data_IF_783892707125
#
_entry.id   IF_783892707125
#
_cell.length_a   1.000
_cell.length_b   1.000
_cell.length_c   1.000
_cell.angle_alpha   90.00
_cell.angle_beta   90.00
_cell.angle_gamma   90.00
#
_symmetry.space_group_name_H-M   'P 1'
#
loop_
_entity.id
_entity.type
_entity.pdbx_description
1 polymer ?
#
# COMPACT_ATOMS: atom_id res chain seq x y z
N UNK A 1 -4.64 -13.71 -9.00
CA UNK A 1 -5.78 -14.91 -8.83
C UNK A 1 -5.98 -15.58 -7.81
N UNK A 2 -6.46 -16.17 -6.83
CA UNK A 2 -6.94 -17.33 -6.02
C UNK A 2 -7.43 -18.13 -6.38
N UNK A 3 -7.12 -19.66 -5.54
CA UNK A 3 -7.52 -20.57 -5.93
C UNK A 3 -8.16 -21.20 -5.31
N UNK A 4 -10.24 -21.38 -4.91
CA UNK A 4 -10.50 -21.36 -3.76
C UNK A 4 -10.66 -22.88 -3.82
N UNK A 5 -10.38 -23.40 -3.04
CA UNK A 5 -10.42 -25.31 -2.97
C UNK A 5 -12.01 -25.45 -2.78
N UNK A 6 -12.70 -26.68 -3.81
CA UNK A 6 -13.89 -26.84 -3.80
C UNK A 6 -15.23 -25.52 -4.00
N UNK A 7 -14.53 -24.77 -4.63
CA UNK A 7 -15.39 -23.32 -5.54
C UNK A 7 -15.63 -23.87 -6.81
N UNK A 8 -16.91 -23.08 -7.25
CA UNK A 8 -17.76 -23.34 -8.57
C UNK A 8 -18.11 -22.04 -8.90
N UNK A 9 -17.77 -21.26 -8.08
CA UNK A 9 -18.06 -19.95 -8.67
C UNK A 9 -16.51 -18.52 -8.87
N UNK A 10 -16.88 -17.57 -9.59
CA UNK A 10 -15.53 -16.70 -9.98
C UNK A 10 -15.80 -15.48 -9.47
N UNK A 11 -15.27 -14.86 -8.88
CA UNK A 11 -15.30 -13.47 -8.56
C UNK A 11 -14.19 -12.69 -8.95
N UNK A 12 -14.58 -11.57 -9.95
CA UNK A 12 -13.64 -10.78 -10.65
C UNK A 12 -13.67 -9.52 -9.99
N UNK A 13 -12.67 -8.63 -9.71
CA UNK A 13 -12.35 -7.43 -9.51
C UNK A 13 -11.58 -6.76 -10.16
N UNK A 14 -12.40 -5.64 -10.81
CA UNK A 14 -11.94 -4.71 -11.94
C UNK A 14 -11.36 -3.34 -11.26
N UNK A 15 -9.77 -3.23 -11.72
CA UNK A 15 -9.21 -1.84 -11.22
C UNK A 15 -9.31 -1.22 -12.31
N UNK A 16 -9.55 0.11 -12.43
CA UNK A 16 -9.72 0.89 -13.31
C UNK A 16 -8.52 2.31 -12.84
N UNK A 17 -7.65 2.01 -13.77
CA UNK A 17 -6.64 2.64 -13.36
C UNK A 17 -6.27 4.36 -13.77
N UNK A 18 -6.54 5.40 -13.27
CA UNK A 18 -6.28 6.24 -13.68
C UNK A 18 -4.51 7.05 -13.58
N UNK A 19 -3.88 7.32 -15.25
CA UNK A 19 -2.49 7.43 -15.09
C UNK A 19 -2.26 8.08 -13.97
N UNK A 20 -2.12 9.00 -13.50
CA UNK A 20 -1.90 10.02 -12.57
C UNK A 20 -1.86 9.11 -10.84
N UNK A 21 -2.76 7.91 -10.77
CA UNK A 21 -2.83 7.53 -9.65
C UNK A 21 -1.99 6.18 -9.70
N UNK A 22 -1.52 6.08 -10.84
CA UNK A 22 -0.43 4.69 -10.87
C UNK A 22 1.07 5.87 -10.97
N UNK A 23 1.41 6.74 -11.33
CA UNK A 23 2.41 7.27 -11.54
C UNK A 23 3.65 7.22 -9.68
N UNK A 24 2.67 6.97 -8.98
CA UNK A 24 3.16 6.95 -7.44
C UNK A 24 3.59 5.37 -7.30
N UNK A 25 3.15 4.83 -8.21
CA UNK A 25 3.90 3.17 -7.93
C UNK A 25 5.44 3.15 -8.08
N UNK A 26 6.02 2.57 -7.06
CA UNK A 26 7.51 2.50 -7.15
C UNK A 26 7.45 0.86 -6.45
N UNK A 27 8.75 0.72 -6.92
CA UNK A 27 9.31 -0.96 -6.45
C UNK A 27 11.15 -0.85 -5.98
N UNK A 28 11.40 -1.41 -4.95
CA UNK A 28 12.89 -1.29 -4.46
C UNK A 28 13.22 -2.60 -3.77
N UNK A 29 14.48 -3.45 -4.51
CA UNK A 29 14.54 -4.59 -3.77
C UNK A 29 15.58 -3.88 -2.10
N UNK A 30 15.34 -4.31 -1.28
CA UNK A 30 15.61 -4.30 -0.24
C UNK A 30 17.12 -4.58 0.63
N UNK A 31 17.79 -4.78 0.95
CA UNK A 31 19.02 -5.27 1.47
C UNK A 31 18.41 -5.78 2.73
N UNK A 32 18.62 -7.22 3.36
CA UNK A 32 18.30 -7.99 4.66
C UNK A 32 18.40 -7.33 5.94
N UNK A 33 19.42 -6.45 5.82
CA UNK A 33 19.46 -5.53 7.22
C UNK A 33 18.58 -4.57 6.83
N UNK A 34 18.30 -4.21 5.98
CA UNK A 34 17.23 -3.01 6.34
C UNK A 34 15.91 -3.35 6.90
N UNK A 35 15.97 -4.14 7.07
CA UNK A 35 14.36 -4.95 7.46
C UNK A 35 13.11 -3.93 7.57
N UNK A 36 12.18 -4.66 8.28
CA UNK A 36 11.14 -3.56 8.35
C UNK A 36 11.31 -2.11 8.21
N UNK A 37 12.53 -1.34 8.99
CA UNK A 37 12.54 0.40 8.91
C UNK A 37 12.96 0.85 7.33
N UNK A 38 13.17 0.08 6.16
CA UNK A 38 13.86 0.07 4.95
C UNK A 38 12.44 0.17 4.67
N UNK A 39 11.47 -0.39 5.35
CA UNK A 39 9.92 -1.17 4.29
C UNK A 39 9.24 0.49 4.15
N UNK A 40 9.39 1.07 5.65
CA UNK A 40 8.63 2.27 6.29
C UNK A 40 9.55 3.25 5.82
N UNK A 41 10.41 3.66 5.72
CA UNK A 41 11.06 4.46 5.16
C UNK A 41 11.28 5.11 3.50
N UNK A 42 10.91 3.81 2.84
CA UNK A 42 10.59 3.67 1.12
C UNK A 42 9.38 3.73 1.12
N UNK A 43 8.01 3.67 2.25
CA UNK A 43 6.63 4.27 1.52
C UNK A 43 6.78 5.56 1.66
N UNK A 44 7.45 5.78 3.09
CA UNK A 44 7.39 7.38 3.63
C UNK A 44 7.83 8.48 2.38
N UNK A 45 8.75 8.09 2.03
CA UNK A 45 9.98 8.39 0.96
C UNK A 45 8.74 8.73 -0.45
N UNK A 46 8.41 7.83 -0.76
CA UNK A 46 7.28 7.54 -1.93
C UNK A 46 5.76 9.04 -1.65
N UNK A 47 5.76 8.75 -0.59
CA UNK A 47 4.19 8.80 -0.30
C UNK A 47 4.47 10.67 0.09
N UNK A 48 5.42 10.83 0.78
CA UNK A 48 5.93 12.30 0.92
C UNK A 48 6.29 13.07 -0.56
N UNK A 49 7.02 12.52 -1.58
CA UNK A 49 7.37 13.08 -3.66
C UNK A 49 6.25 12.71 -3.91
N UNK A 50 5.34 12.13 -4.26
CA UNK A 50 4.45 11.61 -5.56
C UNK A 50 2.98 11.59 -4.95
N UNK A 51 3.01 11.53 -3.68
CA UNK A 51 1.36 11.65 -3.40
C UNK A 51 0.02 13.01 -3.80
N UNK A 52 1.47 13.98 -3.80
CA UNK A 52 0.48 14.89 -4.44
C UNK A 52 0.15 15.13 -6.01
N UNK A 53 0.67 14.23 -6.78
CA UNK A 53 0.55 14.19 -7.74
C UNK A 53 -0.69 13.03 -8.41
N UNK A 54 -1.45 12.61 -7.11
CA UNK A 54 -2.36 10.89 -7.10
C UNK A 54 -4.02 11.73 -6.48
N UNK A 55 -4.14 13.16 -6.58
CA UNK A 55 -5.11 13.63 -5.65
C UNK A 55 -5.53 13.34 -4.53
N UNK A 56 -4.28 13.29 -3.50
CA UNK A 56 -5.08 13.02 -2.44
C UNK A 56 -6.08 13.14 -1.60
N UNK A 57 -6.86 12.32 -0.70
CA UNK A 57 -6.58 11.34 -0.12
C UNK A 57 -5.61 10.38 -0.69
N UNK A 58 -4.48 10.07 -0.65
CA UNK A 58 -3.77 8.26 -1.23
C UNK A 58 -4.48 7.07 -0.39
N UNK A 59 -5.01 6.13 -0.96
CA UNK A 59 -4.87 4.74 -0.76
C UNK A 59 -3.75 4.25 -0.97
N UNK A 60 -2.86 3.53 0.30
CA UNK A 60 -1.16 2.96 -0.40
C UNK A 60 -1.69 1.64 0.12
N UNK A 61 -1.27 0.89 -0.84
CA UNK A 61 -0.78 -0.48 -1.01
C UNK A 61 0.46 -0.96 -1.03
N UNK A 62 0.90 -1.39 -0.22
CA UNK A 62 2.24 -2.31 0.20
C UNK A 62 2.20 -3.95 -0.23
N UNK A 63 3.10 -4.04 -1.02
CA UNK A 63 3.48 -5.20 -1.32
C UNK A 63 5.06 -5.64 -0.92
N UNK A 64 5.51 -6.84 -0.30
CA UNK A 64 6.60 -7.43 0.23
C UNK A 64 6.38 -8.92 0.29
N UNK A 65 7.52 -9.50 -0.79
CA UNK A 65 7.98 -10.24 -1.60
C UNK A 65 9.39 -10.54 -1.93
N UNK A 66 9.86 -11.83 -2.33
CA UNK A 66 11.11 -12.26 -2.79
C UNK A 66 11.34 -11.85 -4.02
N UNK A 67 10.21 -11.64 -5.08
CA UNK A 67 10.71 -10.89 -6.40
C UNK A 67 9.91 -9.41 -6.54
N UNK A 68 10.71 -8.72 -7.44
CA UNK A 68 9.91 -7.19 -7.55
C UNK A 68 8.07 -7.69 -7.93
N UNK A 69 8.23 -8.23 -9.25
CA UNK A 69 7.16 -8.77 -9.86
C UNK A 69 5.43 -9.11 -9.33
N UNK A 70 5.94 -9.62 -8.15
CA UNK A 70 5.30 -10.56 -6.94
C UNK A 70 5.06 -9.07 -6.22
N UNK A 71 5.94 -8.72 -5.24
CA UNK A 71 5.46 -7.42 -4.88
C UNK A 71 4.78 -6.36 -5.30
N UNK A 72 4.72 -6.06 -6.27
CA UNK A 72 4.21 -5.35 -7.47
C UNK A 72 2.63 -5.64 -7.12
N UNK A 73 2.26 -7.22 -7.71
CA UNK A 73 1.15 -7.84 -7.88
C UNK A 73 0.15 -7.70 -6.25
N UNK A 74 0.76 -7.95 -5.18
CA UNK A 74 0.64 -7.76 -3.83
C UNK A 74 0.43 -6.48 -3.12
N UNK A 75 1.16 -5.34 -4.02
CA UNK A 75 0.10 -3.81 -3.78
C UNK A 75 -0.74 -3.61 -3.93
N UNK A 76 -0.56 -4.06 -5.66
CA UNK A 76 -2.30 -3.81 -5.62
C UNK A 76 -3.82 -4.81 -4.69
N UNK A 77 -3.19 -5.76 -5.14
CA UNK A 77 -3.59 -6.53 -3.71
C UNK A 77 -4.16 -5.43 -2.77
N UNK A 78 -3.16 -5.21 -2.06
CA UNK A 78 -3.56 -4.48 -0.89
C UNK A 78 -4.72 -3.12 -1.25
N UNK A 79 -4.69 -2.51 -2.54
CA UNK A 79 -5.50 -1.49 -2.90
C UNK A 79 -6.61 -2.08 -2.58
N UNK A 80 -7.22 -3.29 -2.88
CA UNK A 80 -8.21 -3.66 -3.31
C UNK A 80 -9.23 -3.98 -2.07
N UNK A 81 -8.26 -3.87 -1.18
CA UNK A 81 -9.17 -4.38 0.51
C UNK A 81 -10.01 -3.17 0.45
N UNK A 82 -10.65 -3.93 1.71
CA UNK A 82 -12.08 -2.65 2.22
C UNK A 82 -11.45 -2.06 2.71
N UNK A 83 -12.01 -0.58 2.97
CA UNK A 83 -11.26 0.72 3.10
C UNK A 83 -11.75 0.31 4.88
N UNK A 84 -10.43 0.59 6.12
CA UNK A 84 -11.40 0.00 7.57
C UNK A 84 -10.67 -1.71 7.66
N UNK A 85 -10.26 -2.00 6.91
CA UNK A 85 -10.04 -3.84 7.13
C UNK A 85 -8.42 -3.54 7.34
N UNK A 86 -8.22 -4.92 8.34
CA UNK A 86 -6.53 -4.64 9.13
C UNK A 86 -6.27 -5.95 8.43
N UNK A 87 -4.80 -6.21 8.82
CA UNK A 87 -4.07 -7.45 7.76
C UNK A 87 -4.45 -8.16 9.22
N UNK A 88 -4.49 -9.59 8.74
CA UNK A 88 -4.89 -10.92 10.08
C UNK A 88 -3.76 -11.14 10.36
N UNK A 89 -2.28 -10.85 9.78
CA UNK A 89 -1.38 -10.84 10.91
C UNK A 89 -1.23 -9.42 11.98
N UNK A 90 -1.13 -9.74 12.96
CA UNK A 90 -1.22 -8.35 14.18
C UNK A 90 0.03 -7.69 14.32
N UNK A 91 1.00 -8.38 13.53
CA UNK A 91 2.41 -7.53 13.31
C UNK A 91 2.09 -6.22 11.99
N UNK A 92 1.70 -6.74 10.85
CA UNK A 92 1.19 -6.20 9.94
C UNK A 92 0.23 -4.90 9.95
N UNK A 93 -0.61 -5.84 10.96
CA UNK A 93 -1.82 -4.54 11.17
C UNK A 93 -0.95 -3.61 12.04
N UNK A 94 -0.73 -3.58 13.03
CA UNK A 94 -0.01 -2.99 13.43
C UNK A 94 0.91 -1.74 13.06
N UNK A 95 1.62 -2.76 11.83
CA UNK A 95 2.28 -1.39 11.27
C UNK A 95 1.82 -1.01 10.03
N UNK A 96 0.39 -1.28 9.47
CA UNK A 96 -0.44 -0.34 8.88
C UNK A 96 -1.15 0.71 9.26
N UNK A 97 -1.47 0.75 10.55
CA UNK A 97 -2.01 1.56 11.38
C UNK A 97 -0.79 2.69 11.78
N UNK A 98 0.64 2.25 12.04
CA UNK A 98 1.56 3.23 12.17
C UNK A 98 2.18 4.24 11.39
N UNK A 99 1.87 3.35 9.48
CA UNK A 99 2.03 3.70 8.48
C UNK A 99 1.17 5.10 8.11
N UNK A 100 -0.09 4.63 8.59
CA UNK A 100 -1.30 5.72 8.19
C UNK A 100 -1.59 6.48 8.99
N UNK A 101 -1.18 6.70 10.72
CA UNK A 101 -0.49 7.46 11.25
C UNK A 101 0.09 8.38 11.23
N UNK A 102 1.19 8.18 10.68
CA UNK A 102 2.68 8.58 10.33
C UNK A 102 2.76 9.14 8.83
N UNK A 103 1.98 8.87 7.82
CA UNK A 103 1.84 9.44 6.57
C UNK A 103 0.87 10.58 6.91
N UNK A 104 -0.09 10.45 7.91
CA UNK A 104 -1.38 11.69 8.38
C UNK A 104 -0.28 12.80 8.44
N UNK A 105 0.42 12.66 9.52
CA UNK A 105 1.41 13.20 9.86
C UNK A 105 2.34 14.50 9.17
N UNK A 106 2.48 13.91 7.86
CA UNK A 106 3.18 14.44 7.19
C UNK A 106 2.35 15.95 6.33
N UNK A 107 1.41 16.28 6.85
CA UNK A 107 0.01 17.41 6.54
C UNK A 107 -0.05 17.41 5.37
N UNK A 108 -0.08 16.90 3.58
CA UNK A 108 -0.16 17.16 2.48
C UNK A 108 -1.62 17.47 2.72
N UNK A 109 -2.37 16.70 3.53
CA UNK A 109 -4.17 16.44 3.19
C UNK A 109 -4.58 16.72 2.03
N UNK A 110 -5.73 16.98 1.68
CA UNK A 110 -6.68 16.69 0.38
C UNK A 110 -6.01 17.55 -0.58
N UNK A 111 -5.91 17.05 -1.91
CA UNK A 111 -5.60 17.51 -3.03
C UNK A 111 -3.79 18.25 -2.93
N UNK A 112 -3.26 18.34 -1.51
CA UNK A 112 -2.14 18.68 -1.25
C UNK A 112 -2.71 20.31 -0.65
N UNK A 113 -3.62 20.21 -0.26
CA UNK A 113 -3.73 21.67 0.03
C UNK A 113 -3.72 21.90 1.72
N UNK A 114 -2.49 21.24 2.46
CA UNK A 114 -2.42 20.64 3.67
C UNK A 114 -3.01 20.61 4.53
N UNK A 115 -2.85 20.07 5.86
CA UNK A 115 -3.41 19.43 6.53
C UNK A 115 -3.52 18.28 7.15
N UNK A 116 -4.33 17.80 7.79
CA UNK A 116 -4.96 16.10 8.17
C UNK A 116 -5.62 15.53 6.87
N UNK A 117 -5.64 13.66 6.82
CA UNK A 117 -5.90 13.17 6.33
C UNK A 117 -5.45 12.94 4.96
N UNK A 118 -3.94 12.04 4.88
CA UNK A 118 -3.16 12.43 3.57
C UNK A 118 -3.43 11.25 3.16
N UNK A 119 -3.79 10.26 3.53
CA UNK A 119 -3.90 9.03 3.11
C UNK A 119 -5.37 8.79 3.51
N UNK A 120 -6.04 7.74 3.25
CA UNK A 120 -7.41 6.89 3.17
C UNK A 120 -7.03 5.68 4.25
N UNK A 121 -5.84 5.10 3.97
CA UNK A 121 -5.70 4.04 4.65
C UNK A 121 -4.45 3.43 3.70
N UNK A 122 -3.64 2.26 4.47
CA UNK A 122 -1.94 1.55 4.88
C UNK A 122 -3.08 0.62 4.32
N UNK A 123 -2.40 -0.36 3.73
CA UNK A 123 -2.88 -2.05 3.63
C UNK A 123 -1.43 -2.53 3.33
N UNK A 124 -1.24 -3.41 3.69
CA UNK A 124 0.37 -4.71 3.02
C UNK A 124 -0.44 -6.04 3.01
N UNK A 125 0.11 -6.37 2.11
CA UNK A 125 0.32 -7.88 2.07
C UNK A 125 1.47 -7.89 1.40
N UNK A 126 1.71 -9.57 1.97
CA UNK A 126 3.24 -10.37 1.96
C UNK A 126 2.87 -11.35 1.80
N UNK A 127 4.14 -12.57 0.65
CA UNK A 127 4.24 -13.85 0.24
C UNK A 127 5.65 -13.99 0.78
N UNK A 128 6.38 -13.34 1.53
CA UNK A 128 7.59 -13.90 1.62
C UNK A 128 7.22 -14.37 3.35
N UNK A 129 8.17 -15.37 3.32
CA UNK A 129 8.21 -16.35 4.70
C UNK A 129 9.39 -15.53 5.43
#
# INVERSE_FOLDING_TARGET
WDIVPDGDDAEIEVYMAGGGCTLPGRSKVLMPSEGYEGVVKFVFENISTLAVNACPPVLVGVGIATSVETAAVLSRKAILRPIGSRHPNPKAAELEVRLEEGLNRLGIGPQGLTGNSSVMGVHIESAAR
#
